data_IF_713286302777
#
_entry.id   IF_713286302777
#
_cell.length_a   1.000
_cell.length_b   1.000
_cell.length_c   1.000
_cell.angle_alpha   90.00
_cell.angle_beta   90.00
_cell.angle_gamma   90.00
#
_symmetry.space_group_name_H-M   'P 1'
#
loop_
_entity.id
_entity.type
_entity.pdbx_description
1 polymer ?
#
# COMPACT_ATOMS: atom_id res chain seq x y z
N UNK A 1 1.07 13.37 -8.77
CA UNK A 1 1.18 14.68 -7.80
C UNK A 1 2.24 13.41 -6.52
N UNK A 2 3.43 14.27 -6.27
CA UNK A 2 3.95 13.94 -4.66
C UNK A 2 3.36 13.80 -4.00
N UNK A 3 3.25 12.99 -3.16
CA UNK A 3 3.08 13.54 -1.70
C UNK A 3 3.44 14.54 -0.87
N UNK A 4 2.71 15.41 -0.13
CA UNK A 4 3.23 16.04 1.10
C UNK A 4 4.00 15.06 1.99
N UNK A 5 5.62 15.76 2.12
CA UNK A 5 6.17 14.86 3.45
C UNK A 5 6.34 16.10 4.62
N UNK A 6 6.57 15.43 5.97
CA UNK A 6 6.59 16.64 6.68
C UNK A 6 7.17 16.26 8.02
N UNK A 7 7.77 16.54 9.07
CA UNK A 7 8.74 16.13 9.97
C UNK A 7 7.51 16.32 11.45
N UNK A 8 7.33 15.18 12.04
CA UNK A 8 6.66 15.30 12.95
C UNK A 8 7.50 14.28 14.28
N UNK A 9 7.98 14.88 15.43
CA UNK A 9 8.16 14.95 16.62
C UNK A 9 9.90 14.02 16.31
N UNK A 10 10.29 14.80 15.20
CA UNK A 10 11.96 14.15 14.70
C UNK A 10 11.72 13.45 13.62
N UNK A 11 10.80 12.76 13.13
CA UNK A 11 9.94 11.40 12.49
C UNK A 11 9.71 11.84 10.96
N UNK A 12 10.22 11.96 9.67
CA UNK A 12 9.59 11.79 8.39
C UNK A 12 8.18 10.95 7.99
N UNK A 13 7.00 12.16 7.92
CA UNK A 13 6.15 11.38 7.72
C UNK A 13 5.30 12.05 6.43
N UNK A 14 4.57 11.10 5.80
CA UNK A 14 3.92 11.31 4.39
C UNK A 14 2.46 11.47 4.87
N UNK A 15 1.78 12.72 4.30
CA UNK A 15 0.47 12.92 4.56
C UNK A 15 -0.16 12.54 3.01
N UNK A 16 -1.44 11.47 3.90
CA UNK A 16 -2.15 10.64 2.69
C UNK A 16 -3.60 11.40 3.00
N UNK A 17 -3.83 11.48 1.67
CA UNK A 17 -5.41 12.46 1.73
C UNK A 17 -6.50 11.32 1.85
N UNK A 18 -7.70 11.93 2.18
CA UNK A 18 -9.07 10.82 2.65
C UNK A 18 -9.61 11.54 1.76
N UNK A 19 -10.03 12.16 0.97
CA UNK A 19 -11.09 12.73 0.70
C UNK A 19 -12.82 11.94 0.69
N UNK A 20 -13.48 13.01 1.70
CA UNK A 20 -14.77 12.54 1.97
C UNK A 20 -14.40 11.41 3.30
N UNK A 21 -13.57 11.45 3.77
CA UNK A 21 -13.56 10.38 4.82
C UNK A 21 -13.93 11.12 6.09
N UNK A 22 -14.99 11.16 6.75
CA UNK A 22 -15.83 12.19 7.73
C UNK A 22 -15.26 11.86 8.73
N UNK A 23 -14.68 11.12 9.60
CA UNK A 23 -13.65 11.09 10.80
C UNK A 23 -12.71 12.36 10.79
N UNK A 24 -11.77 11.76 9.45
CA UNK A 24 -10.69 12.71 9.68
C UNK A 24 -10.28 12.57 8.10
N UNK A 25 -10.04 14.28 7.66
CA UNK A 25 -9.41 14.16 6.06
C UNK A 25 -7.84 13.62 5.60
N UNK A 26 -7.38 13.36 6.41
CA UNK A 26 -5.99 13.10 6.05
C UNK A 26 -5.33 11.64 7.27
N UNK A 27 -4.26 11.21 6.91
CA UNK A 27 -3.53 10.68 7.85
C UNK A 27 -2.35 10.42 7.85
N UNK A 28 -1.16 10.35 8.91
CA UNK A 28 0.24 10.20 8.55
C UNK A 28 0.37 8.68 8.49
N UNK A 29 1.48 8.04 7.73
CA UNK A 29 2.17 7.29 7.32
C UNK A 29 4.62 7.37 7.17
N UNK A 30 4.93 6.41 8.43
CA UNK A 30 6.26 6.78 8.47
C UNK A 30 6.59 5.52 7.72
N UNK A 31 8.43 5.77 7.64
CA UNK A 31 9.26 4.49 6.85
C UNK A 31 8.95 3.43 7.75
N UNK A 32 8.56 2.06 7.53
CA UNK A 32 9.27 0.74 8.33
C UNK A 32 10.93 0.59 8.15
N UNK A 33 11.88 1.10 7.49
CA UNK A 33 12.90 0.78 7.65
C UNK A 33 13.85 2.36 7.78
N UNK A 34 14.63 2.47 8.69
CA UNK A 34 15.46 3.65 8.88
C UNK A 34 15.77 4.00 7.55
N UNK A 35 16.12 5.64 7.74
CA UNK A 35 17.03 6.34 6.54
C UNK A 35 18.13 5.96 5.74
N UNK A 36 18.59 4.92 6.83
CA UNK A 36 20.26 5.28 6.41
C UNK A 36 19.75 3.19 5.80
N UNK A 37 19.17 2.72 5.48
CA UNK A 37 18.68 1.51 5.07
C UNK A 37 18.61 1.78 3.17
N UNK A 38 20.08 1.65 2.65
CA UNK A 38 20.05 2.24 1.22
C UNK A 38 19.22 1.01 0.62
N UNK A 39 19.03 -0.43 0.47
CA UNK A 39 18.54 -0.92 0.02
C UNK A 39 16.38 -1.15 -0.08
N UNK A 40 16.21 0.27 1.03
CA UNK A 40 14.54 0.37 0.50
C UNK A 40 14.70 1.51 0.40
N UNK A 41 13.69 1.39 -1.12
CA UNK A 41 12.92 3.15 -1.34
C UNK A 41 12.00 3.03 -0.86
N UNK A 42 11.23 4.15 -0.90
CA UNK A 42 9.95 5.08 -0.75
C UNK A 42 9.36 5.22 -2.31
N UNK A 43 8.49 4.38 -2.75
CA UNK A 43 8.01 5.14 -4.16
C UNK A 43 6.75 5.35 -3.49
N UNK A 44 5.82 6.14 -4.37
CA UNK A 44 4.18 6.67 -4.66
C UNK A 44 4.06 5.93 -5.86
N UNK A 45 2.74 5.22 -5.28
CA UNK A 45 2.05 4.17 -6.07
C UNK A 45 0.79 4.38 -6.70
N UNK A 46 0.07 4.51 -7.76
CA UNK A 46 -1.77 4.40 -7.35
C UNK A 46 -2.19 3.29 -6.76
N UNK A 47 -2.99 3.48 -5.87
CA UNK A 47 -3.58 2.52 -4.86
C UNK A 47 -4.41 1.51 -5.37
N UNK A 48 -5.45 1.53 -6.83
CA UNK A 48 -6.04 0.84 -7.37
C UNK A 48 -5.02 0.10 -8.15
N UNK A 49 -3.95 0.13 -8.95
CA UNK A 49 -3.37 -0.45 -9.60
C UNK A 49 -2.48 -1.23 -8.91
N UNK A 50 -2.08 -0.83 -7.62
CA UNK A 50 -1.22 -1.69 -6.16
C UNK A 50 -2.17 -3.22 -5.88
N UNK A 51 -3.60 -2.56 -5.47
CA UNK A 51 -4.41 -3.30 -5.23
C UNK A 51 -4.80 -4.33 -6.50
N UNK A 52 -4.59 -3.75 -7.50
CA UNK A 52 -5.17 -4.91 -8.30
C UNK A 52 -4.25 -6.37 -8.70
N UNK A 53 -2.68 -5.23 -8.81
CA UNK A 53 -1.86 -6.79 -8.49
C UNK A 53 -1.34 -7.43 -7.36
N UNK A 54 -2.16 -7.06 -6.12
CA UNK A 54 -2.18 -7.45 -5.34
C UNK A 54 -3.53 -8.71 -5.03
N UNK A 55 -4.50 -8.51 -5.52
CA UNK A 55 -5.39 -9.41 -6.05
C UNK A 55 -4.93 -10.71 -7.05
N UNK A 56 -3.85 -10.47 -7.52
CA UNK A 56 -3.00 -11.49 -8.84
C UNK A 56 -2.47 -12.44 -7.28
N UNK A 57 -2.00 -11.99 -6.53
CA UNK A 57 -0.98 -12.97 -5.50
C UNK A 57 -1.73 -14.09 -5.23
N UNK A 58 -1.21 -15.31 -5.51
CA UNK A 58 -2.33 -16.28 -5.27
C UNK A 58 -1.69 -17.18 -4.02
N UNK A 59 -0.35 -16.57 -3.79
CA UNK A 59 0.37 -17.19 -2.37
C UNK A 59 -0.07 -16.68 -1.31
N UNK A 60 -0.58 -15.79 -1.14
CA UNK A 60 -0.61 -15.48 0.06
C UNK A 60 -1.98 -15.29 0.27
N UNK A 61 -2.96 -15.07 1.58
CA UNK A 61 -4.58 -14.40 1.65
C UNK A 61 -5.18 -13.09 1.35
N UNK A 62 -5.98 -13.58 0.41
CA UNK A 62 -6.68 -12.63 -0.48
C UNK A 62 -7.64 -11.75 0.43
N UNK A 63 -7.10 -10.74 1.37
CA UNK A 63 -8.29 -9.70 2.42
C UNK A 63 -9.03 -9.50 1.39
N UNK A 64 -10.75 -9.57 1.93
CA UNK A 64 -11.64 -9.13 0.92
C UNK A 64 -11.99 -7.80 0.66
N UNK A 65 -12.83 -7.14 -0.06
CA UNK A 65 -13.24 -5.82 0.65
C UNK A 65 -13.55 -5.26 1.69
N UNK A 66 -13.51 -3.97 2.05
CA UNK A 66 -13.64 -3.65 3.84
C UNK A 66 -15.14 -3.52 4.11
N UNK A 67 -16.11 -3.39 3.21
CA UNK A 67 -17.56 -3.91 2.80
C UNK A 67 -17.55 -4.63 3.86
N UNK A 68 -16.77 -5.81 3.42
CA UNK A 68 -16.87 -7.55 3.99
C UNK A 68 -16.06 -7.82 5.30
N UNK A 69 -15.88 -6.85 5.92
CA UNK A 69 -15.00 -6.80 6.77
C UNK A 69 -16.04 -6.74 8.21
N UNK A 70 -15.23 -7.68 9.24
CA UNK A 70 -16.45 -7.88 10.66
C UNK A 70 -16.42 -6.03 11.50
N UNK A 71 -17.44 -5.60 11.59
CA UNK A 71 -17.44 -4.28 11.86
C UNK A 71 -16.34 -3.77 12.88
N UNK A 72 -16.06 -4.19 14.29
CA UNK A 72 -14.85 -3.95 14.30
C UNK A 72 -13.75 -3.97 13.76
N UNK A 73 -13.46 -4.73 12.95
CA UNK A 73 -12.36 -4.59 12.13
C UNK A 73 -11.91 -3.12 11.67
N UNK A 74 -12.66 -2.64 10.55
CA UNK A 74 -12.99 -1.52 10.09
C UNK A 74 -13.01 -0.53 10.98
N UNK A 75 -13.48 -0.50 12.15
CA UNK A 75 -13.18 0.63 13.05
C UNK A 75 -11.70 0.56 13.99
N UNK A 76 -11.54 -0.62 14.19
CA UNK A 76 -10.44 -0.68 15.14
C UNK A 76 -9.21 -0.08 13.65
N UNK A 77 -9.05 -0.30 12.48
CA UNK A 77 -8.23 0.25 11.53
C UNK A 77 -8.36 1.78 11.31
N UNK A 78 -9.14 2.15 11.44
CA UNK A 78 -9.84 3.75 11.32
C UNK A 78 -8.85 4.38 12.71
N UNK A 79 -8.96 3.52 14.35
CA UNK A 79 -8.92 4.51 15.03
C UNK A 79 -7.57 4.09 14.97
N UNK A 80 -6.75 3.08 14.23
CA UNK A 80 -5.31 3.14 14.02
C UNK A 80 -4.67 4.05 13.32
N UNK A 81 -5.37 4.68 12.33
CA UNK A 81 -4.85 5.74 11.30
C UNK A 81 -5.29 7.51 11.57
N UNK A 82 -6.23 7.09 12.72
CA UNK A 82 -5.86 8.64 13.04
C UNK A 82 -4.93 9.23 13.50
N UNK A 83 -4.93 10.53 12.72
CA UNK A 83 -3.85 11.80 12.94
C UNK A 83 -3.51 11.78 14.62
N UNK A 84 -4.57 11.84 14.85
CA UNK A 84 -4.42 12.24 16.55
C UNK A 84 -4.02 11.28 17.36
N UNK A 85 -3.47 10.11 17.20
CA UNK A 85 -2.98 9.36 18.10
C UNK A 85 -1.25 9.47 17.75
N UNK A 86 -0.78 9.30 18.89
CA UNK A 86 0.84 9.05 19.02
C UNK A 86 1.58 8.44 18.08
N UNK A 87 1.27 7.93 17.99
CA UNK A 87 1.34 6.24 17.20
C UNK A 87 1.58 6.52 16.30
N UNK A 88 2.31 6.53 15.18
CA UNK A 88 2.54 6.98 13.69
C UNK A 88 2.87 5.75 12.98
N UNK A 89 1.71 5.30 12.13
CA UNK A 89 1.69 4.09 11.33
C UNK A 89 2.60 3.16 10.08
N UNK A 90 3.38 2.95 10.11
CA UNK A 90 4.13 2.03 8.68
C UNK A 90 3.63 2.14 7.95
N UNK A 91 4.31 2.83 6.91
CA UNK A 91 3.73 2.45 5.28
C UNK A 91 3.97 0.80 4.98
N UNK A 92 3.51 0.38 4.23
CA UNK A 92 3.18 -0.54 3.82
C UNK A 92 4.51 -1.67 2.98
N UNK A 93 4.87 -2.35 3.36
CA UNK A 93 6.10 -2.91 2.78
C UNK A 93 5.69 -4.19 1.83
N UNK A 94 6.28 -3.70 0.68
CA UNK A 94 5.61 -4.67 -0.52
C UNK A 94 7.08 -5.01 -1.35
N UNK A 95 6.22 -6.64 -1.76
CA UNK A 95 7.51 -7.05 -2.65
C UNK A 95 6.88 -7.14 -3.95
N UNK A 96 7.68 -6.84 -4.85
CA UNK A 96 6.86 -6.89 -6.49
C UNK A 96 7.71 -7.92 -7.42
N UNK A 97 6.68 -9.04 -8.24
CA UNK A 97 7.39 -9.90 -9.41
C UNK A 97 6.79 -9.18 -10.36
N UNK A 98 7.02 -9.85 -11.78
CA UNK A 98 5.98 -10.09 -13.16
C UNK A 98 6.42 -11.91 -12.84
N UNK A 99 4.91 -11.97 -13.33
CA UNK A 99 4.61 -13.67 -14.21
C UNK A 99 3.44 -13.93 -15.20
N UNK A 100 3.94 -14.81 -15.68
CA UNK A 100 3.13 -15.10 -16.75
C UNK A 100 1.85 -15.53 -16.00
N UNK A 101 0.85 -15.13 -16.84
CA UNK A 101 -0.36 -15.95 -16.72
C UNK A 101 -0.46 -17.32 -17.00
N UNK A 102 -1.09 -18.23 -15.95
CA UNK A 102 -1.83 -19.46 -16.47
C UNK A 102 -2.61 -19.42 -17.37
N UNK A 103 -3.49 -20.10 -18.72
CA UNK A 103 -3.95 -20.14 -19.75
C UNK A 103 -5.37 -21.94 -18.64
N UNK A 104 -6.26 -21.17 -18.73
CA UNK A 104 -7.06 -22.45 -18.48
C UNK A 104 -6.83 -23.78 -18.65
N UNK A 105 -6.20 -24.28 -19.41
CA UNK A 105 -4.87 -24.98 -19.55
C UNK A 105 -3.54 -25.48 -19.27
N UNK A 106 -3.46 -24.29 -17.71
CA UNK A 106 -1.83 -24.41 -17.12
C UNK A 106 -0.80 -23.80 -17.85
N UNK A 107 -1.21 -23.86 -19.41
CA UNK A 107 -0.43 -23.31 -20.01
C UNK A 107 0.09 -22.37 -20.07
N UNK A 108 1.68 -21.60 -19.84
CA UNK A 108 1.72 -20.10 -19.76
C UNK A 108 1.81 -19.22 -20.36
N UNK A 109 0.66 -18.16 -20.79
CA UNK A 109 0.42 -17.36 -21.83
C UNK A 109 1.93 -16.46 -21.72
N UNK A 110 1.42 -15.77 -22.82
CA UNK A 110 2.39 -14.50 -23.51
C UNK A 110 2.58 -13.50 -22.57
N UNK A 111 1.53 -12.89 -22.13
CA UNK A 111 1.60 -12.10 -21.55
C UNK A 111 1.78 -11.96 -19.78
N UNK A 112 3.09 -10.85 -19.52
CA UNK A 112 3.14 -10.62 -18.15
C UNK A 112 2.05 -9.74 -17.39
N UNK A 113 1.93 -10.61 -16.12
CA UNK A 113 1.16 -9.84 -15.40
C UNK A 113 2.54 -9.19 -13.32
N UNK A 114 1.93 -7.92 -13.20
CA UNK A 114 2.86 -7.50 -12.31
C UNK A 114 2.13 -8.57 -10.81
N UNK A 115 2.37 -8.79 -10.16
CA UNK A 115 2.08 -8.83 -8.53
C UNK A 115 2.52 -8.28 -7.68
N UNK A 116 2.00 -8.33 -6.73
CA UNK A 116 2.40 -7.31 -5.47
C UNK A 116 2.02 -8.14 -4.23
N UNK A 117 3.01 -8.32 -3.38
CA UNK A 117 2.94 -8.89 -2.18
C UNK A 117 2.78 -8.33 -0.80
N UNK A 118 2.04 -8.22 -0.17
CA UNK A 118 2.33 -6.88 0.99
C UNK A 118 3.21 -7.85 2.15
N UNK A 119 4.14 -7.24 2.54
CA UNK A 119 4.68 -8.10 3.56
C UNK A 119 4.38 -7.38 5.29
N UNK A 120 3.68 -6.39 4.93
CA UNK A 120 3.17 -5.44 6.24
C UNK A 120 1.79 -4.86 5.53
N UNK A 121 0.81 -3.96 6.07
CA UNK A 121 0.36 -2.84 5.97
C UNK A 121 -0.77 -3.67 4.79
N UNK A 122 -1.36 -4.19 4.39
CA UNK A 122 -2.26 -4.84 3.74
C UNK A 122 -4.07 -4.37 4.06
N UNK A 123 -4.03 -4.90 5.13
CA UNK A 123 -5.46 -3.90 6.09
C UNK A 123 -5.35 -2.50 6.09
N UNK A 124 -4.73 -2.12 6.06
CA UNK A 124 -4.07 -0.24 5.78
C UNK A 124 -4.50 -0.02 4.45
N UNK A 125 -3.41 -0.63 3.51
CA UNK A 125 -3.64 -0.34 1.80
C UNK A 125 -5.50 -0.40 1.67
N UNK A 126 -6.11 -1.38 2.30
CA UNK A 126 -7.56 -1.58 1.30
C UNK A 126 -8.41 -0.53 1.87
N UNK A 127 -8.12 -0.25 3.66
CA UNK A 127 -9.03 0.79 4.21
C UNK A 127 -8.57 2.13 4.01
N UNK A 128 -7.12 2.52 3.32
CA UNK A 128 -7.20 3.82 2.80
C UNK A 128 -8.01 4.49 1.47
N UNK A 129 -7.59 2.72 0.31
CA UNK A 129 -8.36 3.36 -0.62
C UNK A 129 -10.01 2.96 -0.47
N UNK A 130 -10.37 2.32 0.73
CA UNK A 130 -11.83 2.56 0.97
C UNK A 130 -12.45 4.13 1.54
N UNK A 131 -11.19 4.65 2.20
CA UNK A 131 -11.25 6.00 2.86
C UNK A 131 -11.08 7.65 2.00
N UNK A 132 -10.92 6.70 0.07
CA UNK A 132 -10.90 7.65 -0.77
C UNK A 132 -9.53 7.98 -1.61
N UNK A 133 -7.67 7.31 -0.42
CA UNK A 133 -6.94 7.54 -0.64
C UNK A 133 -6.44 7.04 -2.27
N UNK A 134 -5.94 8.12 -3.51
CA UNK A 134 -5.88 7.26 -4.51
C UNK A 134 -4.77 7.23 -4.45
N UNK A 135 -3.20 7.20 -4.29
CA UNK A 135 -2.16 7.70 -4.03
C UNK A 135 -1.84 7.27 -2.64
N UNK A 136 -0.49 6.16 -2.45
CA UNK A 136 0.24 5.90 -1.60
C UNK A 136 1.63 5.65 -1.56
N UNK A 137 2.16 6.01 -0.25
CA UNK A 137 3.51 5.49 -0.49
C UNK A 137 4.09 4.31 0.47
N UNK A 138 5.02 3.36 -0.29
CA UNK A 138 4.97 2.21 0.23
C UNK A 138 6.44 2.22 0.07
N UNK A 139 7.10 1.21 1.04
CA UNK A 139 8.44 0.57 0.63
C UNK A 139 8.65 -0.48 -0.05
N UNK A 140 10.07 -0.93 -1.08
CA UNK A 140 10.03 -1.71 -1.68
C UNK A 140 11.64 -1.93 -1.68
N UNK A 141 12.19 -3.33 -1.90
CA UNK A 141 13.36 -3.19 -2.27
C UNK A 141 13.74 -2.77 -3.47
N UNK A 142 14.97 -2.15 -3.59
CA UNK A 142 15.75 -0.76 -4.55
C UNK A 142 15.56 -1.84 -6.02
N UNK A 143 16.05 -2.94 -5.75
CA UNK A 143 15.50 -3.84 -7.12
C UNK A 143 14.52 -4.07 -7.77
N UNK A 144 13.57 -3.69 -6.82
CA UNK A 144 11.88 -4.02 -6.86
C UNK A 144 11.40 -2.93 -7.53
N UNK A 145 11.47 -1.41 -7.10
CA UNK A 145 10.84 -0.41 -6.99
C UNK A 145 11.00 -0.12 -8.16
N UNK A 146 11.98 -0.04 -9.12
CA UNK A 146 11.02 0.53 -10.64
C UNK A 146 10.50 -0.58 -11.60
N UNK A 147 10.21 -1.71 -11.54
CA UNK A 147 9.28 -2.56 -12.25
C UNK A 147 7.78 -2.21 -11.09
N UNK A 148 7.92 -2.02 -9.69
CA UNK A 148 6.65 -1.69 -8.91
C UNK A 148 6.06 -0.77 -9.83
N UNK A 149 6.82 0.73 -9.99
CA UNK A 149 6.42 1.94 -10.46
C UNK A 149 5.99 1.82 -11.91
N UNK A 150 6.91 0.69 -13.03
CA UNK A 150 5.92 0.79 -14.15
C UNK A 150 4.42 0.03 -14.01
N UNK A 151 4.05 -0.82 -13.30
CA UNK A 151 2.70 -1.12 -12.80
C UNK A 151 2.29 -0.03 -12.10
N UNK A 152 2.46 0.19 -11.21
CA UNK A 152 1.52 0.47 -10.06
C UNK A 152 1.90 2.37 -10.00
N UNK A 153 3.00 2.56 -10.82
CA UNK A 153 3.13 4.00 -10.69
C UNK A 153 1.71 5.45 -11.36
N UNK A 154 1.69 6.84 -10.86
CA UNK A 154 0.90 7.28 -11.22
C UNK A 154 0.84 7.01 -12.76
#
# INVERSE_FOLDING_TARGET
MALAHAQENGVEVWVIQLPGHAPYAYTHLKRVFSSDDTRHRVVTIDLTKLLACADRDTTDYVLPSVLYWAPGKAAGIREFLDPEQDRIPDMPYITFRETRTRTLLGIPGLSKVGVASFRNGQHRARYLAYAGATTLPVEVHETEADLLVRYCGE
#
